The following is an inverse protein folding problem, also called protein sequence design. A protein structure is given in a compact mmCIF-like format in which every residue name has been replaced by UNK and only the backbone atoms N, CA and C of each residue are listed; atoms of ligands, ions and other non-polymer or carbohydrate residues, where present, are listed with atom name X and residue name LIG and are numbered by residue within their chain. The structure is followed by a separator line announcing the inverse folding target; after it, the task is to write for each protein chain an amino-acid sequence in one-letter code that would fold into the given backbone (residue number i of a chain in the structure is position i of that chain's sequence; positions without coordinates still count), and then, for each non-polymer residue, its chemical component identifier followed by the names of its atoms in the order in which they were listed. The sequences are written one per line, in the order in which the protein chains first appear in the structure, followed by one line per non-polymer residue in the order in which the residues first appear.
data_IF_853111021740
#
_entry.id   IF_853111021740
#
_cell.length_a   1.000
_cell.length_b   1.000
_cell.length_c   1.000
_cell.angle_alpha   90.00
_cell.angle_beta   90.00
_cell.angle_gamma   90.00
#
_symmetry.space_group_name_H-M   'P 1'
#
loop_
_entity.id
_entity.type
_entity.pdbx_description
1 polymer ?
#
# COMPACT_ATOMS: atom_id res chain seq x y z
N UNK A 1 5.99 -16.87 -6.77
CA UNK A 1 5.32 -17.33 -5.26
C UNK A 1 5.07 -18.58 -5.20
N UNK A 2 4.54 -19.16 -5.83
CA UNK A 2 3.69 -21.01 -6.58
C UNK A 2 4.50 -21.59 -6.79
N UNK A 3 5.75 -21.72 -7.75
CA UNK A 3 6.46 -22.51 -8.31
C UNK A 3 8.02 -22.54 -7.75
N UNK A 4 8.32 -21.19 -6.97
CA UNK A 4 9.80 -21.31 -6.56
C UNK A 4 10.52 -20.87 -7.96
N UNK A 5 10.54 -20.68 -8.86
CA UNK A 5 11.12 -20.31 -9.43
C UNK A 5 11.41 -18.96 -10.06
N UNK A 6 13.18 -18.86 -9.97
CA UNK A 6 13.17 -16.94 -10.87
C UNK A 6 13.07 -17.25 -12.73
N UNK A 7 12.30 -16.41 -13.14
CA UNK A 7 12.07 -17.17 -14.46
C UNK A 7 12.80 -16.31 -15.02
N UNK A 8 13.10 -14.71 -14.28
CA UNK A 8 14.07 -13.75 -15.13
C UNK A 8 16.06 -14.27 -14.95
N UNK A 9 15.51 -15.33 -14.23
CA UNK A 9 17.24 -15.43 -13.69
C UNK A 9 17.28 -16.69 -15.08
N UNK A 10 16.21 -17.27 -14.70
CA UNK A 10 16.62 -18.41 -15.60
C UNK A 10 16.54 -18.18 -17.20
N UNK A 11 15.52 -16.87 -17.91
CA UNK A 11 15.71 -16.16 -18.91
C UNK A 11 17.06 -15.50 -19.62
N UNK A 12 18.32 -15.04 -18.61
CA UNK A 12 19.46 -14.56 -18.35
C UNK A 12 20.07 -16.12 -18.60
N UNK A 13 20.04 -16.78 -18.32
CA UNK A 13 20.74 -17.99 -18.23
C UNK A 13 21.34 -18.32 -19.57
N UNK A 14 19.35 -18.61 -20.31
CA UNK A 14 19.53 -18.98 -21.63
C UNK A 14 20.27 -18.25 -22.41
N UNK A 15 20.07 -16.88 -22.55
CA UNK A 15 20.36 -16.53 -23.37
C UNK A 15 22.14 -15.94 -23.07
N UNK A 16 22.88 -16.05 -21.93
CA UNK A 16 24.29 -16.88 -22.06
C UNK A 16 24.58 -18.14 -22.51
N UNK A 17 23.45 -18.88 -23.02
CA UNK A 17 24.35 -20.09 -23.71
C UNK A 17 23.56 -21.33 -22.97
N UNK A 18 23.35 -21.18 -21.76
CA UNK A 18 23.29 -22.07 -20.58
C UNK A 18 21.56 -22.96 -20.42
N UNK A 19 22.29 -24.25 -20.60
CA UNK A 19 20.74 -24.80 -20.18
C UNK A 19 19.29 -24.25 -19.00
N UNK A 20 18.58 -24.42 -18.74
CA UNK A 20 17.89 -24.79 -17.60
C UNK A 20 18.11 -25.73 -16.96
N UNK A 21 17.98 -24.64 -15.61
CA UNK A 21 18.44 -25.09 -14.15
C UNK A 21 18.15 -26.12 -13.75
N UNK A 22 16.70 -26.48 -13.67
CA UNK A 22 15.69 -27.51 -13.05
C UNK A 22 15.00 -28.04 -14.79
N UNK A 23 14.56 -29.31 -14.24
CA UNK A 23 13.35 -30.03 -15.29
C UNK A 23 12.23 -29.61 -14.92
N UNK A 24 11.42 -30.26 -16.32
CA UNK A 24 9.46 -29.90 -15.39
C UNK A 24 9.46 -31.02 -14.22
N UNK A 25 9.98 -31.92 -14.59
CA UNK A 25 9.48 -33.05 -12.80
C UNK A 25 9.52 -31.98 -11.65
N UNK A 26 11.10 -30.82 -11.37
CA UNK A 26 11.13 -30.20 -10.75
C UNK A 26 10.28 -29.27 -10.15
N UNK A 27 9.23 -28.87 -11.09
CA UNK A 27 8.43 -27.51 -11.17
C UNK A 27 7.03 -28.15 -11.01
N UNK A 28 6.85 -27.64 -8.95
CA UNK A 28 5.69 -28.20 -8.19
C UNK A 28 4.91 -26.64 -7.73
N UNK A 29 3.42 -26.75 -7.83
CA UNK A 29 3.08 -25.86 -7.21
C UNK A 29 2.62 -26.28 -5.70
N UNK A 30 3.25 -24.80 -5.20
CA UNK A 30 2.44 -24.82 -3.42
C UNK A 30 2.32 -23.46 -3.34
N UNK A 31 0.51 -24.63 -3.06
CA UNK A 31 -0.43 -22.63 -2.67
C UNK A 31 -0.66 -22.05 -3.73
N UNK A 32 -1.86 -21.35 -3.50
CA UNK A 32 -1.82 -19.92 -4.62
C UNK A 32 -1.78 -19.03 -4.52
N UNK A 33 -1.47 -17.77 -5.41
CA UNK A 33 -0.91 -16.34 -5.49
C UNK A 33 -1.71 -15.49 -5.87
N UNK A 34 -2.38 -14.69 -5.69
CA UNK A 34 -3.21 -13.63 -6.40
C UNK A 34 -2.31 -12.05 -6.67
N UNK A 35 -2.67 -11.49 -8.16
CA UNK A 35 -1.51 -10.51 -7.71
C UNK A 35 -2.57 -9.67 -8.18
N UNK A 36 -2.30 -8.37 -7.55
CA UNK A 36 -3.25 -6.96 -7.98
C UNK A 36 -2.42 -5.85 -8.32
N UNK A 37 -2.43 -5.61 -9.10
CA UNK A 37 -2.05 -3.93 -9.97
C UNK A 37 -2.39 -2.92 -9.06
N UNK A 38 -2.30 -1.91 -8.31
CA UNK A 38 -2.29 -1.10 -7.83
C UNK A 38 -2.65 0.35 -8.73
N UNK A 39 -3.18 0.81 -9.20
CA UNK A 39 -3.39 2.29 -10.21
C UNK A 39 -4.24 2.92 -9.64
N UNK A 40 -3.13 4.09 -9.72
CA UNK A 40 -3.57 5.69 -9.82
C UNK A 40 -4.97 5.86 -10.77
N UNK A 41 -6.22 5.16 -10.64
CA UNK A 41 -7.35 5.58 -11.21
C UNK A 41 -8.73 6.06 -10.45
N UNK A 42 -9.65 6.30 -11.03
CA UNK A 42 -11.35 6.72 -10.48
C UNK A 42 -11.93 5.84 -11.02
N UNK A 43 -11.77 4.90 -10.54
CA UNK A 43 -12.91 3.73 -11.45
C UNK A 43 -14.60 4.25 -11.44
N UNK A 44 -15.19 5.24 -10.46
CA UNK A 44 -16.59 5.77 -10.60
C UNK A 44 -16.57 6.40 -11.33
N UNK A 45 -15.02 7.47 -12.54
CA UNK A 45 -14.93 8.27 -13.20
C UNK A 45 -14.46 7.26 -14.72
N UNK A 46 -14.43 5.47 -14.97
CA UNK A 46 -14.65 5.14 -15.92
C UNK A 46 -13.03 5.06 -15.94
N UNK A 47 -12.26 4.90 -14.69
CA UNK A 47 -10.41 4.98 -14.71
C UNK A 47 -10.21 5.85 -15.23
N UNK A 48 -10.52 6.43 -14.87
CA UNK A 48 -9.66 8.08 -15.97
C UNK A 48 -8.43 7.93 -14.43
N UNK A 49 -7.41 8.51 -15.29
CA UNK A 49 -6.40 8.44 -14.26
C UNK A 49 -6.23 9.52 -13.18
N UNK A 50 -5.87 9.17 -11.94
CA UNK A 50 -5.81 10.73 -11.08
C UNK A 50 -4.33 10.80 -10.49
N UNK A 51 -3.88 12.03 -11.23
CA UNK A 51 -2.89 12.75 -10.32
C UNK A 51 -2.89 13.61 -9.45
N UNK A 52 -1.53 14.04 -8.59
CA UNK A 52 -2.18 14.26 -7.43
C UNK A 52 -0.43 14.10 -6.50
N UNK A 53 -0.88 14.87 -5.57
CA UNK A 53 0.50 14.42 -4.35
C UNK A 53 -0.39 13.78 -3.05
N UNK A 54 0.79 12.37 -2.94
CA UNK A 54 0.83 11.43 -1.98
C UNK A 54 0.72 12.36 -0.51
N UNK A 55 -0.44 12.74 0.02
CA UNK A 55 -0.42 13.04 1.42
C UNK A 55 -0.30 12.16 2.70
N UNK A 56 -0.61 10.93 2.39
CA UNK A 56 -0.21 9.93 3.29
C UNK A 56 -0.35 8.53 2.69
N UNK A 57 0.52 7.50 3.34
CA UNK A 57 1.22 6.44 2.66
C UNK A 57 1.39 5.87 3.79
N UNK A 58 0.49 4.28 3.48
CA UNK A 58 0.63 3.12 4.51
C UNK A 58 0.80 1.30 3.47
N UNK A 59 2.03 1.13 3.75
CA UNK A 59 2.39 -0.26 3.19
C UNK A 59 1.91 -1.47 4.04
N UNK A 60 1.08 -2.33 3.06
CA UNK A 60 0.99 -3.60 3.62
C UNK A 60 1.87 -4.12 3.37
N UNK A 61 2.04 -5.48 4.54
CA UNK A 61 3.66 -6.40 4.66
C UNK A 61 2.89 -7.07 5.43
N UNK A 62 3.71 -7.82 5.70
CA UNK A 62 3.59 -9.42 6.26
C UNK A 62 3.81 -10.76 5.96
N UNK A 63 3.42 -12.16 6.69
CA UNK A 63 3.96 -13.11 5.86
C UNK A 63 2.71 -13.51 4.78
N UNK A 64 3.26 -13.73 3.36
CA UNK A 64 2.78 -14.40 2.15
C UNK A 64 2.53 -13.20 1.37
N UNK A 65 3.20 -11.90 1.93
CA UNK A 65 2.67 -10.50 1.53
C UNK A 65 3.62 -10.17 0.60
N UNK A 66 3.59 -9.76 -0.43
CA UNK A 66 4.97 -9.24 -1.26
C UNK A 66 4.11 -7.91 -1.86
N UNK A 67 4.96 -6.59 -2.24
CA UNK A 67 4.56 -5.49 -2.45
C UNK A 67 5.85 -4.93 -3.48
N UNK A 68 5.65 -4.57 -4.71
CA UNK A 68 6.17 -4.09 -5.08
C UNK A 68 6.20 -2.81 -5.83
N UNK A 69 6.48 -1.97 -4.75
CA UNK A 69 5.60 -0.24 -5.04
C UNK A 69 7.73 0.69 -4.97
N UNK A 70 7.24 2.09 -5.89
CA UNK A 70 8.52 3.16 -5.61
C UNK A 70 7.62 4.48 -4.58
N UNK A 71 6.99 4.26 -4.17
CA UNK A 71 6.18 5.02 -3.62
C UNK A 71 6.56 5.58 -1.79
N UNK A 72 6.19 6.94 -2.08
CA UNK A 72 6.57 7.65 -1.07
C UNK A 72 6.26 8.53 -0.52
N UNK A 73 5.36 9.25 1.06
CA UNK A 73 4.91 10.69 0.91
C UNK A 73 5.44 11.54 0.25
N UNK A 74 4.76 12.75 -0.47
CA UNK A 74 4.71 13.81 -0.84
C UNK A 74 5.33 13.71 -2.56
N UNK A 75 5.39 12.16 -2.68
CA UNK A 75 5.50 12.01 -4.00
C UNK A 75 4.17 12.38 -5.04
N UNK A 76 4.76 13.18 -6.24
CA UNK A 76 3.72 13.94 -7.28
C UNK A 76 3.66 12.73 -8.62
N UNK A 77 2.19 12.24 -8.12
CA UNK A 77 1.82 11.20 -9.41
C UNK A 77 0.97 12.02 -10.50
N UNK A 78 1.99 11.96 -11.55
CA UNK A 78 1.83 12.77 -12.83
C UNK A 78 0.99 11.78 -14.22
N UNK A 79 0.48 12.23 -14.97
CA UNK A 79 -0.03 11.63 -16.07
C UNK A 79 0.75 11.44 -17.43
N UNK A 80 2.04 11.78 -16.82
CA UNK A 80 2.91 11.58 -18.31
C UNK A 80 3.31 9.92 -18.05
N UNK A 81 3.38 8.98 -17.24
CA UNK A 81 3.11 7.76 -16.96
C UNK A 81 2.57 6.83 -16.88
N UNK A 82 2.67 4.92 -16.66
CA UNK A 82 1.67 4.23 -16.87
C UNK A 82 0.71 5.19 -15.35
N UNK A 83 -0.40 4.61 -14.86
CA UNK A 83 -0.98 4.64 -13.62
C UNK A 83 -0.85 4.13 -12.74
N UNK A 84 -0.13 2.60 -13.32
CA UNK A 84 0.22 1.43 -12.41
C UNK A 84 1.06 2.00 -11.50
N UNK A 85 0.80 2.42 -9.96
CA UNK A 85 1.47 2.95 -8.94
C UNK A 85 1.99 1.34 -7.89
N UNK A 86 1.81 0.02 -8.25
CA UNK A 86 2.17 -0.81 -7.11
C UNK A 86 1.43 -1.36 -8.05
N UNK A 87 2.17 -2.55 -7.30
CA UNK A 87 1.83 -4.48 -7.45
C UNK A 87 2.34 -4.80 -6.23
N UNK A 88 0.45 -5.50 -6.08
CA UNK A 88 0.63 -6.16 -4.65
C UNK A 88 0.27 -7.72 -4.92
N UNK A 89 1.27 -8.70 -4.62
CA UNK A 89 1.56 -10.14 -4.56
C UNK A 89 1.42 -10.88 -3.52
N UNK A 90 -0.10 -11.75 -3.33
CA UNK A 90 -0.11 -12.40 -1.98
C UNK A 90 -0.45 -13.91 -2.25
N UNK A 91 0.01 -14.81 -1.30
CA UNK A 91 0.21 -15.90 -1.61
C UNK A 91 -0.16 -16.50 -0.21
N UNK A 92 -1.24 -17.83 -0.32
CA UNK A 92 -1.85 -18.81 0.48
C UNK A 92 -1.91 -20.04 0.56
N UNK A 93 -2.02 -20.97 0.95
CA UNK A 93 -1.95 -22.43 1.10
C UNK A 93 -2.90 -23.06 -0.29
N UNK A 94 -4.59 -22.67 -0.28
CA UNK A 94 -5.04 -22.25 -1.20
C UNK A 94 -5.84 -21.34 -1.40
N UNK A 95 -6.64 -21.03 -2.56
CA UNK A 95 -7.31 -20.13 -3.22
C UNK A 95 -7.89 -18.77 -1.62
N UNK A 96 -8.63 -19.69 -0.52
CA UNK A 96 -9.53 -18.79 -0.14
C UNK A 96 -8.57 -18.18 0.87
N UNK A 97 -7.57 -19.00 1.35
CA UNK A 97 -6.80 -17.60 2.12
C UNK A 97 -5.81 -16.54 1.15
N UNK A 98 -5.21 -17.24 -0.10
CA UNK A 98 -4.93 -15.73 -0.68
C UNK A 98 -5.78 -14.83 -0.84
N UNK A 99 -6.99 -14.86 -1.07
CA UNK A 99 -8.12 -14.08 -1.51
C UNK A 99 -8.17 -13.21 0.02
N UNK A 100 -8.84 -13.98 0.64
CA UNK A 100 -8.18 -13.47 2.26
C UNK A 100 -7.34 -12.42 2.85
N UNK A 101 -6.30 -13.18 2.42
CA UNK A 101 -5.28 -12.21 2.83
C UNK A 101 -4.77 -11.03 1.71
N UNK A 102 -5.29 -11.06 -0.06
CA UNK A 102 -5.22 -9.83 -0.59
C UNK A 102 -6.08 -9.23 -0.02
N UNK A 103 -7.52 -9.26 0.63
CA UNK A 103 -8.81 -8.28 1.16
C UNK A 103 -7.83 -7.79 2.48
N UNK A 104 -7.26 -8.39 2.97
CA UNK A 104 -6.71 -7.59 4.18
C UNK A 104 -5.66 -6.97 3.73
N UNK A 105 -4.41 -7.09 3.10
CA UNK A 105 -2.87 -6.62 2.53
C UNK A 105 -4.11 -5.17 1.99
N UNK A 106 -5.16 -5.17 1.13
CA UNK A 106 -5.47 -4.11 0.40
C UNK A 106 -5.94 -3.07 1.66
N UNK A 107 -6.88 -3.47 2.18
CA UNK A 107 -7.07 -2.80 3.57
C UNK A 107 -6.48 -1.92 4.54
N UNK A 108 -5.48 -2.13 4.24
CA UNK A 108 -4.00 -1.37 5.12
C UNK A 108 -3.19 -1.06 4.29
N UNK A 109 -3.46 -0.98 3.06
CA UNK A 109 -2.88 -0.20 1.54
C UNK A 109 -3.61 1.07 1.39
N UNK A 110 -3.46 2.27 2.32
CA UNK A 110 -3.81 3.43 2.47
C UNK A 110 -2.76 4.26 1.39
N UNK A 111 -3.42 4.82 0.90
CA UNK A 111 -2.46 5.96 -0.27
C UNK A 111 -3.90 6.79 -0.19
N UNK A 112 -3.15 8.44 0.53
CA UNK A 112 -4.27 9.73 0.74
C UNK A 112 -3.51 10.62 -0.32
N UNK A 113 -4.66 11.44 -1.11
CA UNK A 113 -4.41 12.66 -1.94
C UNK A 113 -4.35 12.48 -3.12
N UNK A 114 -4.63 10.76 -3.55
CA UNK A 114 -4.90 10.41 -5.25
C UNK A 114 -6.04 9.46 -4.99
N UNK A 115 -6.82 9.26 -6.21
CA UNK A 115 -7.50 8.27 -6.64
C UNK A 115 -7.01 7.12 -6.52
N UNK A 116 -7.33 5.58 -6.38
CA UNK A 116 -7.02 4.22 -6.68
C UNK A 116 -7.65 3.21 -6.92
N UNK A 117 -7.47 2.46 -7.37
CA UNK A 117 -8.40 0.93 -8.27
C UNK A 117 -8.55 0.39 -6.74
N UNK A 118 -7.77 0.57 -5.29
CA UNK A 118 -7.85 -0.46 -4.07
C UNK A 118 -9.27 -0.54 -4.02
N UNK A 119 -10.18 0.11 -3.89
CA UNK A 119 -11.34 0.34 -3.69
C UNK A 119 -12.19 -0.65 -4.34
N UNK A 120 -12.49 -0.43 -5.31
CA UNK A 120 -13.02 -1.34 -6.78
C UNK A 120 -12.16 -3.06 -6.31
N UNK A 121 -10.84 -3.24 -6.21
CA UNK A 121 -10.40 -4.33 -6.34
C UNK A 121 -10.71 -5.03 -5.00
N UNK A 122 -10.79 -4.47 -3.84
CA UNK A 122 -11.96 -4.94 -2.43
C UNK A 122 -13.21 -5.36 -2.57
N UNK A 123 -13.68 -5.00 -3.61
CA UNK A 123 -15.57 -5.50 -4.16
C UNK A 123 -15.54 -6.42 -5.15
N UNK A 124 -14.55 -6.38 -6.06
CA UNK A 124 -14.13 -7.57 -7.48
C UNK A 124 -13.85 -8.43 -6.63
N UNK A 125 -12.68 -8.85 -5.41
CA UNK A 125 -12.53 -9.81 -4.51
C UNK A 125 -13.41 -10.37 -3.84
N UNK A 126 -14.62 -9.85 -3.67
CA UNK A 126 -15.62 -10.11 -2.96
C UNK A 126 -16.38 -10.95 -3.62
N UNK A 127 -16.54 -10.77 -4.97
CA UNK A 127 -17.30 -11.37 -5.74
C UNK A 127 -17.71 -12.70 -5.83
N UNK A 128 -18.65 -13.21 -5.81
CA UNK A 128 -18.87 -14.87 -5.60
C UNK A 128 -17.94 -16.00 -7.01
N UNK A 129 -18.18 -15.38 -8.45
CA UNK A 129 -17.75 -15.50 -9.14
C UNK A 129 -15.90 -15.47 -9.58
N UNK A 130 -15.84 -14.46 -8.99
CA UNK A 130 -14.07 -14.32 -8.57
C UNK A 130 -13.47 -15.45 -7.29
N UNK A 131 -14.11 -15.67 -6.42
CA UNK A 131 -14.19 -15.80 -5.49
C UNK A 131 -14.24 -17.57 -5.77
N UNK A 132 -15.10 -18.08 -6.47
CA UNK A 132 -14.92 -19.41 -6.91
C UNK A 132 -14.01 -19.82 -8.13
N UNK A 133 -13.33 -18.55 -8.76
CA UNK A 133 -12.68 -18.70 -10.32
C UNK A 133 -13.65 -19.28 -11.45
N UNK A 134 -14.81 -18.81 -11.44
CA UNK A 134 -15.77 -19.00 -12.60
C UNK A 134 -16.14 -17.47 -13.03
N UNK A 135 -14.88 -17.06 -13.87
CA UNK A 135 -15.17 -16.13 -14.67
C UNK A 135 -14.28 -16.18 -15.90
N UNK A 136 -14.50 -15.61 -17.09
CA UNK A 136 -13.53 -15.25 -18.19
C UNK A 136 -13.52 -13.60 -18.40
N UNK A 137 -13.07 -13.32 -19.30
CA UNK A 137 -12.36 -11.94 -19.70
C UNK A 137 -13.61 -11.06 -20.00
N UNK A 138 -14.73 -11.33 -20.49
CA UNK A 138 -16.01 -10.47 -20.32
C UNK A 138 -16.71 -10.22 -19.00
N UNK A 139 -16.08 -10.81 -18.04
CA UNK A 139 -16.63 -10.66 -16.88
C UNK A 139 -17.13 -9.12 -15.97
N UNK A 140 -15.34 -8.68 -16.11
CA UNK A 140 -16.00 -7.06 -15.54
C UNK A 140 -16.56 -6.20 -16.59
N UNK A 141 -16.64 -6.64 -17.85
CA UNK A 141 -17.31 -5.69 -18.76
C UNK A 141 -19.26 -5.88 -18.64
N UNK A 142 -19.61 -6.63 -18.44
CA UNK A 142 -20.66 -6.94 -17.82
C UNK A 142 -21.22 -7.05 -16.67
N UNK A 143 -20.02 -7.09 -15.47
CA UNK A 143 -20.50 -6.12 -14.53
C UNK A 143 -20.20 -5.10 -13.93
N UNK A 144 -19.47 -4.39 -14.47
CA UNK A 144 -18.37 -3.21 -14.24
C UNK A 144 -19.61 -1.98 -13.36
N UNK A 145 -20.70 -1.99 -14.09
CA UNK A 145 -22.07 -0.83 -13.28
C UNK A 145 -22.12 -1.09 -12.07
N UNK A 146 -22.33 -2.28 -11.83
CA UNK A 146 -22.66 -3.06 -10.14
C UNK A 146 -21.51 -2.98 -9.63
N UNK A 147 -20.09 -3.52 -9.90
CA UNK A 147 -18.90 -3.45 -9.09
C UNK A 147 -18.32 -2.18 -8.49
N UNK A 148 -18.38 -1.14 -9.73
CA UNK A 148 -18.23 0.41 -9.36
C UNK A 148 -18.89 0.82 -8.06
N UNK A 149 -19.98 0.60 -8.54
CA UNK A 149 -21.27 0.93 -7.40
C UNK A 149 -21.06 2.42 -7.56
N UNK A 150 -22.13 2.52 -7.91
CA UNK A 150 -22.35 4.22 -6.59
C UNK A 150 -22.36 3.84 -4.97
N UNK A 151 -20.89 4.73 -5.19
CA UNK A 151 -20.75 4.31 -2.73
C UNK A 151 -22.00 5.27 -2.08
N UNK A 152 -23.22 4.40 -2.08
CA UNK A 152 -24.43 4.86 -1.53
C UNK A 152 -23.92 5.83 -0.43
N UNK A 153 -24.43 6.70 -0.30
CA UNK A 153 -24.33 8.28 0.69
C UNK A 153 -24.28 8.20 1.84
N UNK A 154 -24.72 6.66 2.11
CA UNK A 154 -24.36 6.26 3.77
C UNK A 154 -23.14 6.32 4.30
N UNK A 155 -22.19 5.96 3.92
CA UNK A 155 -20.75 5.82 4.15
C UNK A 155 -20.16 7.65 4.06
N UNK A 156 -20.72 8.59 3.33
CA UNK A 156 -19.39 9.64 2.66
C UNK A 156 -19.87 10.58 4.22
N UNK A 157 -21.14 10.74 4.80
CA UNK A 157 -21.53 11.33 5.95
C UNK A 157 -20.44 10.77 7.27
N UNK A 158 -20.37 9.80 7.45
CA UNK A 158 -19.59 8.63 8.33
C UNK A 158 -18.39 9.51 8.24
N UNK A 159 -18.03 9.17 6.78
CA UNK A 159 -16.36 8.98 6.40
C UNK A 159 -16.15 10.84 6.49
N UNK A 160 -17.15 11.73 6.07
CA UNK A 160 -16.63 13.41 6.79
C UNK A 160 -16.18 13.42 7.98
N UNK A 161 -17.45 12.91 8.45
CA UNK A 161 -16.79 13.20 10.39
C UNK A 161 -15.81 12.26 10.75
N UNK A 162 -15.48 11.14 10.03
CA UNK A 162 -14.32 10.61 10.89
C UNK A 162 -13.19 11.34 10.16
N UNK A 163 -13.06 12.12 9.04
CA UNK A 163 -12.15 12.42 8.49
C UNK A 163 -11.58 13.87 9.56
N UNK A 164 -13.01 14.60 9.91
CA UNK A 164 -13.09 15.68 10.78
C UNK A 164 -12.78 15.95 11.99
N UNK A 165 -12.69 14.63 12.50
CA UNK A 165 -12.51 14.37 13.75
C UNK A 165 -10.68 14.36 13.55
N UNK A 166 -10.64 13.34 12.97
CA UNK A 166 -8.98 12.76 12.97
C UNK A 166 -8.26 14.11 12.38
N UNK A 167 -8.29 14.96 11.48
CA UNK A 167 -8.37 16.41 11.40
C UNK A 167 -7.75 17.38 12.53
N UNK A 168 -9.24 16.98 13.39
CA UNK A 168 -8.78 18.18 14.56
C UNK A 168 -8.04 17.20 15.52
N UNK A 169 -8.31 16.40 15.29
CA UNK A 169 -6.84 15.44 16.71
C UNK A 169 -5.58 15.67 16.36
N UNK A 170 -4.92 15.84 14.48
CA UNK A 170 -3.84 16.05 14.00
C UNK A 170 -3.36 17.63 14.50
N UNK A 171 -4.46 18.82 14.18
CA UNK A 171 -4.36 19.75 14.84
C UNK A 171 -4.06 19.66 16.41
N UNK A 172 -4.82 19.24 17.00
CA UNK A 172 -4.52 19.32 18.63
C UNK A 172 -3.07 18.45 18.83
N UNK A 173 -2.48 17.96 18.41
CA UNK A 173 -1.37 17.64 18.76
C UNK A 173 -0.21 18.65 18.29
N UNK A 174 -0.39 18.80 16.98
CA UNK A 174 0.50 20.07 16.79
C UNK A 174 1.01 20.98 17.14
N UNK A 175 -0.91 21.46 17.77
CA UNK A 175 -0.66 22.82 18.74
C UNK A 175 0.22 22.07 19.93
N UNK A 176 -0.15 21.04 20.51
CA UNK A 176 0.53 20.93 21.55
C UNK A 176 2.33 20.78 21.67
N UNK A 177 2.40 20.36 20.44
CA UNK A 177 4.00 19.95 19.88
C UNK A 177 4.73 21.83 19.93
N UNK A 178 3.82 22.44 19.43
CA UNK A 178 3.77 24.03 19.41
C UNK A 178 4.05 24.72 21.00
N UNK A 179 3.39 24.39 21.86
CA UNK A 179 3.39 24.88 22.79
C UNK A 179 4.23 24.22 23.77
N UNK A 180 4.98 22.89 23.68
CA UNK A 180 5.75 22.42 23.94
C UNK A 180 7.25 23.03 23.68
N UNK A 181 7.40 23.26 22.47
CA UNK A 181 8.62 24.24 21.89
C UNK A 181 8.95 25.55 22.31
N UNK A 182 7.46 26.16 22.14
CA UNK A 182 7.27 27.07 22.91
C UNK A 182 7.88 27.52 24.53
N UNK A 183 7.55 26.57 25.33
CA UNK A 183 7.89 26.43 27.07
C UNK A 183 9.50 26.07 26.91
N UNK A 184 10.14 25.47 26.20
CA UNK A 184 11.16 24.60 26.22
C UNK A 184 12.92 25.79 26.24
N UNK A 185 11.97 27.07 25.48
CA UNK A 185 13.12 28.21 25.70
C UNK A 185 13.88 28.57 27.02
N UNK A 186 15.42 28.02 27.73
CA UNK A 186 15.89 28.90 28.48
C UNK A 186 15.23 28.26 30.40
N UNK A 187 15.59 26.49 30.06
CA UNK A 187 16.22 26.25 31.28
C UNK A 187 17.57 25.20 30.76
N UNK A 188 18.63 26.31 30.09
CA UNK A 188 19.80 25.17 30.19
C UNK A 188 19.82 24.09 31.25
N UNK A 189 20.34 22.37 31.23
CA UNK A 189 20.07 21.70 31.99
C UNK A 189 21.20 22.30 33.28
N UNK A 190 20.35 21.66 34.50
CA UNK A 190 21.55 21.55 35.27
C UNK A 190 22.52 21.00 35.13
N UNK A 191 22.92 20.03 34.32
CA UNK A 191 23.51 19.08 34.04
C UNK A 191 24.77 20.09 33.18
N UNK A 192 24.32 21.03 32.05
CA UNK A 192 25.60 21.82 31.68
C UNK A 192 26.19 22.86 32.52
N UNK A 193 25.49 23.07 33.35
CA UNK A 193 25.43 24.49 34.36
C UNK A 193 26.73 23.24 35.83
N UNK A 194 26.32 22.34 35.79
CA UNK A 194 27.53 21.92 36.76
C UNK A 194 28.95 21.49 36.34
N UNK A 195 28.41 21.18 34.83
CA UNK A 195 29.69 20.62 34.29
C UNK A 195 30.87 21.84 33.86
N UNK A 196 30.11 23.17 33.86
CA UNK A 196 30.69 24.27 33.20
C UNK A 196 31.42 24.82 34.71
N UNK A 197 30.66 24.75 36.09
CA UNK A 197 31.80 24.90 37.37
C UNK A 197 32.70 23.98 37.20
N UNK A 198 32.17 22.69 37.39
CA UNK A 198 33.72 21.84 37.82
C UNK A 198 34.71 21.87 36.30
N UNK A 199 34.82 22.44 35.08
CA UNK A 199 35.32 23.13 34.55
C UNK A 199 36.58 24.14 34.93
N UNK A 200 36.08 25.10 35.53
CA UNK A 200 36.46 26.28 36.21
C UNK A 200 37.01 26.23 37.45
N UNK A 201 36.87 25.07 37.82
CA UNK A 201 37.70 24.98 39.34
C UNK A 201 38.90 24.15 39.08
N UNK A 202 39.01 23.08 38.12
CA UNK A 202 40.37 22.05 38.41
C UNK A 202 41.05 22.59 37.48
N UNK A 203 41.28 24.16 37.19
CA UNK A 203 42.87 25.16 36.71
C UNK A 203 43.53 25.20 38.05
N UNK A 204 43.51 25.05 39.17
CA UNK A 204 45.12 25.46 39.87
C UNK A 204 45.70 23.99 40.06
#
# INVERSE_FOLDING_TARGET
MVYGVDVVREQLRIAAGRPLSFSQADVKANGHAIEVRVCAEDPEQGFFPSAGRIEHLELPGGPGVRLDVALYEGQEITLFYDSMIGKLVVWGRDRDEALTRACEALREFVIAGIRTTIPFTLRLLREDAVRRGVYDTSYLDQNLARIVGHGTGKHRFAAAVTAALVHRERARKAARKTTAAAGATSTGSAWVAAGRRDAMQGGR
#
